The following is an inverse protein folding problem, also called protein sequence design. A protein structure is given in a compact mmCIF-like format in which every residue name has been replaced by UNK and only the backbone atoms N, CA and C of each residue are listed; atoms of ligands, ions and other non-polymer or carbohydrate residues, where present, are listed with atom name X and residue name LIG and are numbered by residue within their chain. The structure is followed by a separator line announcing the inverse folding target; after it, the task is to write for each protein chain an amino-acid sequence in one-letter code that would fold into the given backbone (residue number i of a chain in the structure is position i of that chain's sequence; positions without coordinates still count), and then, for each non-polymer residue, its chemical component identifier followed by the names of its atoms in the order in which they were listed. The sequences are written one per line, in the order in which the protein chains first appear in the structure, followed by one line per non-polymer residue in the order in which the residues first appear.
data_IF_346664879675
#
_entry.id   IF_346664879675
#
_cell.length_a   1.000
_cell.length_b   1.000
_cell.length_c   1.000
_cell.angle_alpha   90.00
_cell.angle_beta   90.00
_cell.angle_gamma   90.00
#
_symmetry.space_group_name_H-M   'P 1'
#
loop_
_entity.id
_entity.type
_entity.pdbx_description
1 polymer ?
#
# COMPACT_ATOMS: atom_id res chain seq x y z
N UNK A 1 16.82 18.00 -12.63
CA UNK A 1 18.13 16.84 -11.39
C UNK A 1 17.26 16.27 -10.81
N UNK A 2 17.95 15.30 -10.93
CA UNK A 2 17.08 13.81 -10.06
C UNK A 2 17.03 14.34 -8.71
N UNK A 3 16.02 14.21 -7.82
CA UNK A 3 15.61 14.75 -6.54
C UNK A 3 16.44 13.54 -5.84
N UNK A 4 17.47 13.70 -5.31
CA UNK A 4 18.29 12.94 -4.59
C UNK A 4 17.07 12.43 -3.36
N UNK A 5 17.51 10.94 -3.01
CA UNK A 5 16.11 10.39 -1.65
C UNK A 5 16.88 11.17 -0.85
N UNK A 6 16.08 11.51 0.53
CA UNK A 6 16.97 12.25 1.31
C UNK A 6 17.78 10.92 2.23
N UNK A 7 18.66 11.37 2.82
CA UNK A 7 19.68 10.39 3.72
C UNK A 7 18.34 9.68 4.91
N UNK A 8 18.39 8.42 5.10
CA UNK A 8 17.97 7.67 6.03
C UNK A 8 18.06 8.40 7.70
N UNK A 9 18.81 9.19 7.90
CA UNK A 9 19.55 9.36 9.08
C UNK A 9 19.60 10.74 9.26
N UNK A 10 18.36 11.57 8.94
CA UNK A 10 18.15 13.12 8.93
C UNK A 10 17.42 13.01 10.86
N UNK A 11 17.62 14.16 11.48
CA UNK A 11 16.95 14.98 12.37
C UNK A 11 15.31 14.69 11.84
N UNK A 12 14.68 14.12 12.60
CA UNK A 12 12.83 14.57 12.66
C UNK A 12 12.17 14.80 13.65
N UNK A 13 11.26 15.41 13.41
CA UNK A 13 10.29 16.32 14.21
C UNK A 13 8.77 15.72 14.78
N UNK A 14 9.13 15.32 15.72
CA UNK A 14 7.53 14.46 16.01
C UNK A 14 6.50 15.26 16.98
N UNK A 15 5.67 15.26 16.73
CA UNK A 15 4.10 15.45 17.75
C UNK A 15 3.97 13.97 18.08
N UNK A 16 3.08 14.12 19.40
CA UNK A 16 2.77 12.72 20.39
C UNK A 16 1.32 13.52 20.86
N UNK A 17 0.69 13.06 20.79
CA UNK A 17 -1.04 13.08 20.98
C UNK A 17 -1.79 12.09 21.50
N UNK A 18 -3.02 12.28 22.46
CA UNK A 18 -4.08 11.39 22.82
C UNK A 18 -4.80 10.50 21.92
N UNK A 19 -5.10 9.24 21.63
CA UNK A 19 -5.91 9.02 20.76
C UNK A 19 -7.42 9.52 21.04
N UNK A 20 -8.25 10.64 20.44
CA UNK A 20 -9.74 11.28 20.98
C UNK A 20 -10.77 9.93 20.76
N UNK A 21 -10.83 8.81 20.53
CA UNK A 21 -11.21 7.56 20.03
C UNK A 21 -11.09 6.83 20.78
N UNK A 22 -9.97 6.89 21.81
CA UNK A 22 -9.53 5.15 22.26
C UNK A 22 -8.46 5.80 23.66
N UNK A 23 -8.59 6.12 24.77
CA UNK A 23 -7.48 6.51 25.74
C UNK A 23 -6.44 5.83 25.96
N UNK A 24 -6.63 4.63 25.55
CA UNK A 24 -5.53 3.36 25.92
C UNK A 24 -4.65 3.38 24.70
N UNK A 25 -4.67 4.19 23.81
CA UNK A 25 -3.73 4.53 22.38
C UNK A 25 -3.32 5.63 22.27
N UNK A 26 -2.40 6.36 21.98
CA UNK A 26 -1.44 7.45 21.56
C UNK A 26 -0.75 7.40 20.56
N UNK A 27 -1.34 8.61 19.34
CA UNK A 27 -0.22 8.57 18.26
C UNK A 27 1.39 9.28 18.55
N UNK A 28 2.12 9.20 17.60
CA UNK A 28 3.37 9.70 17.66
C UNK A 28 3.20 9.84 15.96
N UNK A 29 3.72 10.87 15.53
CA UNK A 29 3.36 11.51 14.36
C UNK A 29 4.62 12.52 13.71
N UNK A 30 5.38 11.81 12.54
CA UNK A 30 6.25 12.39 12.18
C UNK A 30 5.84 13.42 11.24
N UNK A 31 6.15 14.64 11.53
CA UNK A 31 5.80 16.23 11.18
C UNK A 31 6.78 16.39 10.26
N UNK A 32 8.23 16.00 10.17
CA UNK A 32 9.26 16.41 9.09
C UNK A 32 8.94 15.40 7.88
N UNK A 33 7.76 14.28 7.64
CA UNK A 33 8.11 13.63 6.27
C UNK A 33 5.87 14.27 6.27
N UNK A 34 5.35 14.74 7.07
CA UNK A 34 3.85 14.96 7.08
C UNK A 34 3.94 16.43 6.63
N UNK A 35 4.77 17.15 6.72
CA UNK A 35 5.01 17.97 6.16
C UNK A 35 5.35 18.82 4.49
N UNK A 36 6.68 17.22 4.61
CA UNK A 36 7.37 17.29 3.21
C UNK A 36 6.47 17.61 2.32
N UNK A 37 7.16 17.61 1.00
CA UNK A 37 6.54 18.27 -0.33
C UNK A 37 6.35 16.94 -1.30
N UNK A 38 6.31 15.53 -0.54
CA UNK A 38 6.10 14.80 -0.81
C UNK A 38 5.09 14.52 -1.76
N UNK A 39 4.60 13.98 -2.78
CA UNK A 39 3.15 13.68 -3.35
C UNK A 39 3.36 12.77 -4.27
N UNK A 40 2.15 11.87 -4.26
CA UNK A 40 1.82 10.59 -4.84
C UNK A 40 1.75 10.86 -6.56
N UNK A 41 2.94 10.28 -7.22
CA UNK A 41 2.99 9.86 -8.59
C UNK A 41 2.16 8.92 -9.38
N UNK A 42 1.33 8.37 -8.59
CA UNK A 42 0.78 7.01 -9.06
C UNK A 42 0.31 7.01 -10.72
N UNK A 43 0.41 6.57 -11.40
CA UNK A 43 0.28 6.81 -13.17
C UNK A 43 1.11 7.27 -13.67
N UNK A 44 1.78 8.00 -13.24
CA UNK A 44 2.91 9.28 -13.51
C UNK A 44 4.38 9.48 -13.81
N UNK A 45 5.03 8.12 -13.96
CA UNK A 45 6.14 7.52 -14.18
C UNK A 45 6.85 6.62 -12.31
N UNK A 46 5.93 6.21 -11.88
CA UNK A 46 6.31 5.43 -10.62
C UNK A 46 7.33 4.61 -11.32
N UNK A 47 8.45 4.57 -10.27
CA UNK A 47 9.59 3.22 -10.21
C UNK A 47 9.36 2.24 -9.84
N UNK A 48 9.00 1.03 -10.50
CA UNK A 48 9.01 -0.07 -10.37
C UNK A 48 10.20 -0.63 -8.87
N UNK A 49 10.07 -1.62 -8.02
CA UNK A 49 10.83 -2.18 -7.48
C UNK A 49 11.97 -2.91 -7.72
N UNK A 50 11.68 -2.87 -9.15
CA UNK A 50 12.71 -3.85 -9.93
C UNK A 50 13.32 -3.78 -10.92
N UNK A 51 14.52 -3.61 -11.36
CA UNK A 51 14.68 -2.95 -12.62
C UNK A 51 14.17 -3.99 -13.91
N UNK A 52 13.86 -5.09 -13.82
CA UNK A 52 12.93 -6.14 -14.72
C UNK A 52 12.16 -5.54 -14.65
N UNK A 53 11.20 -4.62 -13.98
CA UNK A 53 9.33 -4.26 -13.74
C UNK A 53 9.30 -2.97 -13.51
N UNK A 54 10.20 -1.86 -14.58
CA UNK A 54 10.36 -0.79 -13.96
C UNK A 54 8.78 0.24 -13.67
N UNK A 55 7.86 -0.21 -14.43
CA UNK A 55 6.57 0.78 -14.67
C UNK A 55 5.53 0.37 -13.92
N UNK A 56 5.88 -1.21 -13.05
CA UNK A 56 4.72 -1.58 -12.42
C UNK A 56 4.67 -1.26 -10.50
N UNK A 57 5.59 -0.33 -10.35
CA UNK A 57 5.85 -0.36 -8.71
C UNK A 57 6.20 -1.60 -7.87
N UNK A 58 5.33 -1.24 -6.88
CA UNK A 58 5.22 -2.18 -5.75
C UNK A 58 4.53 -3.25 -6.28
N UNK A 59 3.37 -3.28 -7.30
CA UNK A 59 2.55 -4.18 -7.62
C UNK A 59 2.88 -5.99 -8.16
N UNK A 60 4.31 -5.40 -8.32
CA UNK A 60 5.05 -6.81 -8.92
C UNK A 60 5.09 -8.53 -8.09
N UNK A 61 4.66 -7.61 -6.47
CA UNK A 61 4.70 -8.70 -5.33
C UNK A 61 3.30 -9.12 -5.20
N UNK A 62 2.15 -8.31 -5.86
CA UNK A 62 0.82 -8.43 -5.84
C UNK A 62 0.44 -7.60 -4.18
N UNK A 63 -0.29 -7.67 -3.25
CA UNK A 63 -0.82 -7.45 -2.27
C UNK A 63 -0.97 -8.30 -1.32
N UNK A 64 -0.90 -8.21 -0.04
CA UNK A 64 -0.69 -9.10 1.17
C UNK A 64 -2.35 -8.72 1.73
N UNK A 65 -3.27 -9.50 2.48
CA UNK A 65 -4.26 -8.73 2.98
C UNK A 65 -3.69 -8.50 4.71
N UNK A 66 -4.72 -7.65 4.83
CA UNK A 66 -4.17 -7.33 6.61
C UNK A 66 -5.12 -7.84 7.03
N UNK A 67 -5.92 -8.74 6.66
CA UNK A 67 -7.08 -9.62 7.47
C UNK A 67 -8.21 -9.90 6.96
N UNK A 68 -9.12 -10.45 7.63
CA UNK A 68 -10.60 -11.12 6.91
C UNK A 68 -11.17 -9.40 6.36
N UNK A 69 -11.29 -8.62 6.72
CA UNK A 69 -12.46 -7.30 6.62
C UNK A 69 -11.59 -6.80 5.28
N UNK A 70 -10.15 -6.57 5.22
CA UNK A 70 -9.59 -5.95 3.94
C UNK A 70 -9.83 -7.19 2.97
N UNK A 71 -9.98 -8.34 2.59
CA UNK A 71 -10.47 -9.76 1.78
C UNK A 71 -11.32 -8.98 1.36
N UNK A 72 -12.37 -9.15 2.37
CA UNK A 72 -13.75 -9.04 2.25
C UNK A 72 -14.48 -7.94 0.96
N UNK A 73 -13.64 -6.13 1.54
CA UNK A 73 -13.59 -5.34 0.99
C UNK A 73 -13.59 -5.70 -0.64
N UNK A 74 -12.29 -6.24 -0.59
CA UNK A 74 -11.37 -6.52 -2.35
C UNK A 74 -12.29 -7.60 -2.88
N UNK A 75 -12.94 -8.26 -2.45
CA UNK A 75 -13.86 -9.20 -3.02
C UNK A 75 -14.93 -8.76 -3.25
N UNK A 76 -15.81 -7.70 -2.39
CA UNK A 76 -16.92 -6.51 -2.80
C UNK A 76 -16.87 -5.77 -4.34
N UNK A 77 -15.09 -5.57 -4.41
CA UNK A 77 -14.91 -4.73 -5.64
C UNK A 77 -14.83 -5.58 -6.63
N UNK A 78 -14.14 -6.83 -6.71
CA UNK A 78 -14.06 -7.76 -7.98
C UNK A 78 -15.27 -7.99 -8.08
N UNK A 79 -16.64 -7.89 -7.30
CA UNK A 79 -17.86 -8.86 -8.15
C UNK A 79 -18.08 -7.75 -8.99
N UNK A 80 -18.02 -6.19 -8.46
CA UNK A 80 -17.98 -4.88 -9.37
C UNK A 80 -17.33 -4.62 -11.03
N UNK A 81 -16.26 -4.90 -10.79
CA UNK A 81 -15.52 -4.65 -11.68
C UNK A 81 -15.58 -5.57 -13.18
N UNK A 82 -15.84 -4.71 -14.13
CA UNK A 82 -15.83 -5.20 -15.53
C UNK A 82 -14.99 -5.48 -16.37
N UNK A 83 -14.99 -6.27 -17.52
CA UNK A 83 -14.35 -6.63 -18.46
C UNK A 83 -13.53 -5.06 -18.94
N UNK A 84 -14.12 -4.15 -18.92
CA UNK A 84 -13.88 -3.25 -19.59
C UNK A 84 -12.65 -2.26 -18.51
N UNK A 85 -13.22 -2.37 -17.50
CA UNK A 85 -12.41 -2.07 -16.28
C UNK A 85 -11.12 -2.40 -15.84
N UNK A 86 -10.98 -3.74 -15.87
CA UNK A 86 -10.07 -4.78 -15.45
C UNK A 86 -10.01 -5.91 -16.88
N UNK A 87 -8.34 -5.79 -17.21
CA UNK A 87 -7.59 -6.13 -18.30
C UNK A 87 -7.69 -7.90 -17.68
N UNK A 88 -7.65 -8.29 -16.85
CA UNK A 88 -7.41 -9.49 -16.41
C UNK A 88 -8.64 -10.27 -16.11
N UNK A 89 -9.80 -9.70 -15.98
CA UNK A 89 -11.07 -10.03 -15.38
C UNK A 89 -11.44 -11.48 -15.24
N UNK A 90 -11.08 -11.78 -16.72
CA UNK A 90 -11.47 -13.06 -17.16
C UNK A 90 -10.84 -14.36 -16.46
N UNK A 91 -9.14 -13.94 -16.19
CA UNK A 91 -8.19 -14.60 -15.59
C UNK A 91 -8.59 -14.57 -13.89
N UNK A 92 -9.03 -13.93 -13.77
CA UNK A 92 -9.62 -13.06 -11.98
C UNK A 92 -10.43 -14.13 -11.92
N UNK A 93 -11.84 -14.56 -12.35
CA UNK A 93 -12.94 -15.56 -12.25
C UNK A 93 -12.76 -16.66 -12.77
N UNK A 94 -11.58 -17.07 -13.60
CA UNK A 94 -11.59 -18.18 -13.99
C UNK A 94 -11.10 -18.98 -12.86
N UNK A 95 -10.59 -20.49 -13.11
CA UNK A 95 -10.52 -21.70 -11.78
C UNK A 95 -9.23 -21.31 -11.00
N UNK A 96 -8.30 -20.66 -11.33
CA UNK A 96 -7.08 -20.04 -10.57
C UNK A 96 -7.59 -18.89 -9.52
N UNK A 97 -9.00 -17.72 -9.95
CA UNK A 97 -9.02 -17.13 -9.10
C UNK A 97 -7.99 -15.82 -9.26
N UNK A 98 -8.35 -14.72 -8.40
CA UNK A 98 -7.65 -13.59 -8.71
C UNK A 98 -6.85 -13.52 -7.32
N UNK A 99 -6.68 -14.40 -6.23
CA UNK A 99 -5.98 -14.95 -4.97
C UNK A 99 -5.07 -15.78 -4.95
N UNK A 100 -3.83 -16.04 -4.52
CA UNK A 100 -2.78 -16.78 -4.49
C UNK A 100 -2.25 -16.72 -2.88
N UNK A 101 -1.78 -18.00 -2.15
CA UNK A 101 -0.79 -18.28 -0.83
C UNK A 101 0.48 -18.06 -1.63
N UNK A 102 0.69 -16.69 -0.01
CA UNK A 102 2.43 -17.21 -0.44
C UNK A 102 2.72 -17.16 1.63
N UNK A 103 3.38 -17.99 1.15
CA UNK A 103 3.95 -18.63 2.79
C UNK A 103 2.73 -18.51 4.30
N UNK A 104 1.81 -19.37 3.29
CA UNK A 104 0.13 -19.33 4.12
C UNK A 104 -0.64 -18.32 4.26
N UNK A 105 -0.45 -17.12 3.99
CA UNK A 105 -0.78 -16.46 3.71
C UNK A 105 -1.90 -15.93 2.85
N UNK A 106 -3.05 -14.99 2.14
CA UNK A 106 -3.55 -14.96 1.20
C UNK A 106 -2.82 -13.76 0.74
N UNK A 107 -2.80 -13.54 -0.60
CA UNK A 107 -2.73 -12.08 -1.56
C UNK A 107 -3.39 -12.24 -3.03
N UNK A 108 -3.49 -10.85 -3.61
CA UNK A 108 -3.65 -10.48 -4.79
C UNK A 108 -2.94 -11.59 -5.87
N UNK A 109 -3.06 -12.31 -6.43
CA UNK A 109 -2.27 -12.99 -7.64
C UNK A 109 -1.54 -12.10 -8.76
N UNK A 110 -0.08 -12.32 -8.76
CA UNK A 110 0.87 -11.78 -9.83
C UNK A 110 0.52 -12.19 -11.19
N UNK A 111 0.39 -11.86 -11.96
CA UNK A 111 0.16 -12.51 -13.42
C UNK A 111 0.78 -11.29 -14.62
N UNK A 112 1.98 -12.38 -15.14
CA UNK A 112 2.89 -11.50 -16.49
C UNK A 112 3.57 -10.02 -15.07
N UNK A 113 4.23 -10.59 -14.46
CA UNK A 113 5.03 -9.71 -13.45
C UNK A 113 4.13 -8.52 -12.97
N UNK A 114 3.10 -8.49 -13.05
CA UNK A 114 2.77 -7.63 -11.54
C UNK A 114 1.18 -8.28 -11.10
N UNK A 115 0.14 -7.57 -10.14
CA UNK A 115 -0.88 -8.27 -9.53
C UNK A 115 -1.97 -7.74 -10.35
N UNK A 116 -2.84 -9.06 -10.45
CA UNK A 116 -3.68 -8.94 -11.51
C UNK A 116 -4.38 -8.12 -11.59
N UNK A 117 -5.18 -6.89 -10.47
CA UNK A 117 -4.87 -5.92 -10.73
C UNK A 117 -4.54 -4.65 -11.74
N UNK A 118 -3.57 -4.83 -12.03
CA UNK A 118 -2.71 -3.96 -12.60
C UNK A 118 -2.67 -4.12 -14.22
N UNK A 119 -3.70 -3.04 -14.55
CA UNK A 119 -4.14 -3.21 -15.83
C UNK A 119 -2.75 -2.62 -17.16
N UNK A 120 -2.31 -2.72 -18.14
CA UNK A 120 -1.16 -2.88 -18.79
C UNK A 120 -1.00 -1.48 -19.64
N UNK A 121 0.13 -1.15 -19.84
CA UNK A 121 0.34 0.13 -21.09
C UNK A 121 -0.69 -0.44 -22.36
N UNK A 122 -1.70 0.67 -22.60
CA UNK A 122 -2.36 -0.12 -23.69
C UNK A 122 -3.72 -0.35 -23.72
N UNK A 123 -4.20 -0.65 -22.25
CA UNK A 123 -5.87 -1.27 -21.92
C UNK A 123 -6.58 0.14 -21.74
N UNK A 124 -7.74 0.05 -22.50
CA UNK A 124 -8.74 1.04 -22.99
C UNK A 124 -9.20 1.58 -21.51
N UNK A 125 -9.26 0.94 -20.55
CA UNK A 125 -9.56 2.38 -19.05
C UNK A 125 -8.17 2.91 -18.61
N UNK A 126 -7.33 2.20 -19.23
CA UNK A 126 -5.51 3.13 -18.69
C UNK A 126 -5.34 1.88 -18.25
N UNK A 127 -3.90 2.40 -18.12
CA UNK A 127 -2.37 1.78 -17.36
C UNK A 127 -2.60 1.73 -15.74
N UNK A 128 -2.16 0.79 -15.06
CA UNK A 128 -2.21 0.95 -13.70
C UNK A 128 -3.63 -0.03 -12.91
N UNK A 129 -3.68 0.64 -11.29
CA UNK A 129 -4.66 -0.10 -11.05
C UNK A 129 -6.36 -0.41 -10.97
N UNK A 130 -7.09 -1.33 -11.47
CA UNK A 130 -8.35 -1.37 -11.79
C UNK A 130 -9.16 -1.02 -10.81
N UNK A 131 -8.72 -1.27 -9.16
CA UNK A 131 -9.36 -1.25 -8.42
C UNK A 131 -9.34 0.36 -8.28
N UNK A 132 -8.30 1.11 -8.06
CA UNK A 132 -7.99 2.20 -7.71
C UNK A 132 -8.85 3.24 -9.42
N UNK A 133 -9.27 2.66 -10.22
CA UNK A 133 -9.87 3.31 -11.87
C UNK A 133 -11.15 3.18 -11.56
N UNK A 134 -12.02 2.07 -11.04
CA UNK A 134 -12.92 1.90 -10.39
C UNK A 134 -13.61 2.76 -9.17
N UNK A 135 -12.87 3.30 -8.63
CA UNK A 135 -13.23 4.09 -7.36
C UNK A 135 -13.06 5.76 -7.78
N UNK A 136 -12.11 5.93 -8.61
CA UNK A 136 -11.99 7.47 -8.98
C UNK A 136 -13.40 7.62 -10.43
N UNK A 137 -13.71 6.21 -10.55
CA UNK A 137 -14.89 6.23 -11.75
C UNK A 137 -16.60 6.23 -11.04
N UNK A 138 -16.37 5.70 -9.93
CA UNK A 138 -17.54 5.80 -9.05
C UNK A 138 -17.67 6.78 -7.93
N UNK A 139 -16.67 7.60 -7.83
CA UNK A 139 -16.64 8.58 -6.68
C UNK A 139 -16.32 8.07 -5.14
N UNK A 140 -15.82 7.11 -5.07
CA UNK A 140 -15.89 6.12 -4.06
C UNK A 140 -14.10 6.19 -3.42
N UNK A 141 -13.98 6.36 -2.53
CA UNK A 141 -12.61 6.35 -2.15
C UNK A 141 -12.03 5.21 -2.31
N UNK A 142 -10.26 5.03 -2.84
CA UNK A 142 -9.86 3.80 -3.19
C UNK A 142 -9.20 3.25 -1.93
N UNK A 143 -9.28 3.48 -0.85
CA UNK A 143 -8.64 3.18 0.57
C UNK A 143 -9.73 1.86 1.16
N UNK A 144 -11.11 2.21 0.60
CA UNK A 144 -12.43 1.58 0.81
C UNK A 144 -12.42 0.37 -0.09
N UNK A 145 -11.51 0.09 -0.84
CA UNK A 145 -11.59 -0.92 -1.87
C UNK A 145 -10.42 -1.60 -2.56
N UNK A 146 -9.25 -1.06 -2.10
CA UNK A 146 -8.54 -1.70 -2.99
C UNK A 146 -7.56 -2.42 -1.05
N UNK A 147 -6.66 -3.55 -1.42
CA UNK A 147 -5.59 -4.13 -0.46
C UNK A 147 -5.21 -3.09 0.69
N UNK A 148 -5.24 -3.60 1.96
CA UNK A 148 -5.07 -2.16 3.12
C UNK A 148 -3.46 -1.81 2.37
N UNK A 149 -2.99 -2.91 2.63
CA UNK A 149 -0.91 -2.57 1.98
C UNK A 149 -0.68 -1.23 0.51
N UNK A 150 -2.11 -1.36 -0.13
CA UNK A 150 -1.81 -0.84 -1.43
C UNK A 150 -2.44 0.48 -0.95
N UNK A 151 -2.78 0.87 -0.22
CA UNK A 151 -3.09 2.80 -0.32
C UNK A 151 -2.40 3.38 1.40
N UNK A 152 -2.10 2.14 1.64
CA UNK A 152 -1.07 2.47 2.96
C UNK A 152 0.50 2.97 3.03
N UNK A 153 0.98 2.48 1.46
CA UNK A 153 2.43 3.11 0.73
C UNK A 153 1.64 4.57 0.47
N UNK A 154 2.62 5.86 1.20
CA UNK A 154 4.29 5.61 1.59
C UNK A 154 3.99 5.89 3.16
N UNK A 155 2.36 5.88 3.44
CA UNK A 155 2.19 6.10 5.05
C UNK A 155 2.92 4.68 6.08
N UNK A 156 3.66 4.85 6.93
CA UNK A 156 3.99 3.85 7.44
C UNK A 156 3.37 3.85 8.45
N UNK A 157 2.82 3.25 9.58
CA UNK A 157 1.77 2.45 10.69
C UNK A 157 2.59 1.60 11.90
N UNK A 158 3.07 1.82 12.48
CA UNK A 158 3.24 1.15 13.21
C UNK A 158 3.21 0.81 15.46
N UNK A 159 3.36 -0.26 15.78
CA UNK A 159 2.54 -0.35 16.70
C UNK A 159 3.51 -0.66 17.98
N UNK A 160 3.24 -0.20 19.18
CA UNK A 160 4.30 -0.96 20.20
C UNK A 160 3.65 -0.38 21.56
N UNK A 161 3.61 -1.69 22.12
CA UNK A 161 3.34 -1.24 23.58
C UNK A 161 4.59 -0.08 24.71
N UNK A 162 3.90 0.76 24.77
CA UNK A 162 4.65 1.77 25.72
C UNK A 162 4.21 1.37 27.30
N UNK A 163 5.19 1.20 27.98
CA UNK A 163 5.29 0.67 29.85
C UNK A 163 5.57 1.63 30.04
N UNK A 164 4.80 2.44 31.29
CA UNK A 164 5.30 3.92 31.71
C UNK A 164 6.19 3.37 32.92
N UNK A 165 6.39 4.47 34.16
CA UNK A 165 7.12 4.04 35.09
C UNK A 165 5.99 3.58 36.55
N UNK A 166 4.76 4.14 36.11
CA UNK A 166 3.75 3.93 36.88
C UNK A 166 3.56 2.58 37.21
N UNK A 167 3.51 1.56 36.29
CA UNK A 167 3.35 0.48 35.65
C UNK A 167 1.99 0.07 35.07
N UNK A 168 1.48 1.64 34.62
CA UNK A 168 0.40 1.55 32.82
C UNK A 168 0.79 1.21 32.37
N UNK A 169 0.58 1.72 30.85
CA UNK A 169 0.61 1.35 29.44
C UNK A 169 -0.17 1.85 28.28
N UNK A 170 0.35 2.41 27.36
CA UNK A 170 -0.48 2.52 26.15
C UNK A 170 -0.15 1.99 24.84
N UNK A 171 -0.81 2.02 24.01
CA UNK A 171 -0.10 1.52 22.71
C UNK A 171 -0.17 2.90 21.93
N UNK A 172 0.96 2.47 21.77
CA UNK A 172 1.80 3.69 20.71
C UNK A 172 1.33 3.53 19.39
N UNK A 173 0.69 4.13 18.61
CA UNK A 173 0.59 3.96 16.99
C UNK A 173 1.70 5.60 16.12
N UNK A 174 2.53 4.58 15.77
CA UNK A 174 3.70 5.86 15.50
C UNK A 174 3.34 6.07 13.90
N UNK A 175 2.91 6.59 12.97
CA UNK A 175 2.48 7.81 11.29
C UNK A 175 4.13 8.25 11.24
N UNK A 176 4.42 7.36 9.85
CA UNK A 176 5.93 8.06 9.38
C UNK A 176 5.97 7.50 7.85
N UNK A 177 7.20 7.62 7.47
CA UNK A 177 7.76 7.83 5.87
C UNK A 177 8.15 6.16 5.92
N UNK A 178 7.27 5.46 4.65
CA UNK A 178 7.80 3.72 4.43
C UNK A 178 9.23 4.26 3.76
N UNK A 179 10.56 4.22 4.46
CA UNK A 179 11.81 4.17 3.70
C UNK A 179 11.95 2.82 3.73
N UNK A 180 13.32 2.70 2.89
CA UNK A 180 13.98 1.45 2.91
C UNK A 180 14.05 0.40 3.95
N UNK A 181 13.81 0.62 5.21
CA UNK A 181 14.21 0.27 6.38
C UNK A 181 12.40 -0.41 6.86
N UNK A 182 11.11 0.22 6.17
CA UNK A 182 9.86 -0.06 6.72
C UNK A 182 9.81 -2.29 5.77
N UNK A 183 10.41 -2.21 4.43
CA UNK A 183 10.74 -3.53 3.66
C UNK A 183 11.47 -4.30 4.43
N UNK A 184 12.01 -4.38 5.78
CA UNK A 184 12.87 -5.29 6.36
C UNK A 184 14.43 -5.45 5.18
N UNK A 185 15.36 -6.60 5.88
CA UNK A 185 16.17 -6.96 5.33
C UNK A 185 16.15 -6.47 3.18
N UNK A 186 15.05 -7.05 2.61
CA UNK A 186 15.23 -7.38 1.61
C UNK A 186 15.02 -5.73 0.55
N UNK A 187 14.80 -4.62 1.81
CA UNK A 187 14.53 -3.44 1.58
C UNK A 187 15.74 -3.07 0.94
N UNK A 188 16.58 -2.98 1.00
CA UNK A 188 18.29 -3.12 0.47
C UNK A 188 18.73 -3.20 -0.95
N UNK A 189 17.69 -4.11 -1.34
CA UNK A 189 17.98 -4.34 -2.56
C UNK A 189 16.58 -4.21 -3.45
N UNK A 190 15.99 -3.25 -3.07
CA UNK A 190 15.37 -2.56 -4.11
C UNK A 190 15.96 -1.67 -5.09
N UNK A 191 15.65 -1.41 -6.24
CA UNK A 191 16.18 -0.77 -7.28
C UNK A 191 16.14 0.98 -7.48
N UNK A 192 14.79 1.56 -6.87
CA UNK A 192 14.67 2.49 -7.41
C UNK A 192 14.74 3.36 -5.39
#
# INVERSE_FOLDING_TARGET
MAVAETPLEIPRYWVEFDNPDDPAERFRCDLTWLTSSWTCIFGNGCQGIYETAPDVGCCTLGAHFSGKEDLANVKAAVKQLGPDEWQYHDVGHGKGGWREKEDGDWKTRVVDGACIFHNRPGFPAGAGCALHQHAGANGVEPHTIKPDVCWQLPIRRTFRTVELADETSYLEISIGEYDRRGWGPGGHDLDW
#
